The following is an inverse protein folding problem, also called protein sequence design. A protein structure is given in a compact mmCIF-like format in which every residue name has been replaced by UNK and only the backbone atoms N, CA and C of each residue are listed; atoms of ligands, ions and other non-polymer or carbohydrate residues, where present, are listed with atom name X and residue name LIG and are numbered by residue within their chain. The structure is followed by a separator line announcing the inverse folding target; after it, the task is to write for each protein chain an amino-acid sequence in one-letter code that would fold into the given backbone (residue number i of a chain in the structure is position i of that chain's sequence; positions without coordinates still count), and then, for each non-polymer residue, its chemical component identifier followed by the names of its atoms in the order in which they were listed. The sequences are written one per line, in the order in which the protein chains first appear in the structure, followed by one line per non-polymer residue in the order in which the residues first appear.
data_IF_985857541364
#
_entry.id   IF_985857541364
#
_cell.length_a   1.000
_cell.length_b   1.000
_cell.length_c   1.000
_cell.angle_alpha   90.00
_cell.angle_beta   90.00
_cell.angle_gamma   90.00
#
_symmetry.space_group_name_H-M   'P 1'
#
loop_
_entity.id
_entity.type
_entity.pdbx_description
1 polymer ?
#
# COMPACT_ATOMS: atom_id res chain seq x y z
N UNK A 1 2.20 -17.68 76.62
CA UNK A 1 2.54 -15.90 76.04
C UNK A 1 3.81 -15.30 76.42
N UNK A 2 3.63 -14.44 75.31
CA UNK A 2 4.77 -13.56 75.46
C UNK A 2 5.89 -13.92 74.38
N UNK A 3 6.18 -13.35 73.91
CA UNK A 3 7.33 -12.79 72.62
C UNK A 3 8.07 -12.14 73.25
N UNK A 4 9.86 -12.23 73.11
CA UNK A 4 10.45 -11.09 73.48
C UNK A 4 11.68 -11.54 71.94
N UNK A 5 12.22 -10.24 71.66
CA UNK A 5 12.59 -9.86 70.30
C UNK A 5 14.13 -10.08 69.93
N UNK A 6 14.64 -10.52 68.88
CA UNK A 6 15.74 -10.29 68.32
C UNK A 6 15.20 -10.19 66.80
N UNK A 7 15.44 -8.77 66.07
CA UNK A 7 15.33 -8.55 64.77
C UNK A 7 16.70 -8.49 64.32
N UNK A 8 17.02 -8.94 63.58
CA UNK A 8 17.80 -9.08 62.54
C UNK A 8 17.36 -8.12 61.49
N UNK A 9 18.09 -6.72 61.12
CA UNK A 9 17.37 -5.65 60.23
C UNK A 9 18.54 -5.94 58.75
N UNK A 10 17.96 -6.62 58.31
CA UNK A 10 18.31 -7.08 56.53
C UNK A 10 17.73 -6.02 55.76
N UNK A 11 18.85 -5.02 55.29
CA UNK A 11 19.12 -3.32 54.28
C UNK A 11 18.40 -4.68 52.95
N UNK A 12 17.12 -4.60 52.39
CA UNK A 12 17.28 -5.13 51.62
C UNK A 12 17.36 -3.78 50.08
N UNK A 13 18.46 -3.68 49.53
CA UNK A 13 18.79 -2.67 48.23
C UNK A 13 18.42 -3.44 47.14
N UNK A 14 16.76 -2.38 46.95
CA UNK A 14 16.26 -3.30 45.55
C UNK A 14 16.81 -1.90 44.43
N UNK A 15 17.43 -3.00 43.61
CA UNK A 15 17.88 -2.23 42.38
C UNK A 15 17.16 -2.37 41.53
N UNK A 16 16.28 -1.50 41.40
CA UNK A 16 15.74 -1.30 40.17
C UNK A 16 16.42 -1.02 38.74
N UNK A 17 16.34 -2.61 38.18
CA UNK A 17 16.80 -2.59 36.71
C UNK A 17 15.63 -1.62 35.64
N UNK A 18 15.67 -0.56 35.16
CA UNK A 18 14.60 0.01 34.26
C UNK A 18 15.58 -0.53 32.93
N UNK A 19 14.67 -1.76 32.78
CA UNK A 19 14.98 -1.85 31.10
C UNK A 19 14.25 -0.41 30.06
N UNK A 20 15.07 0.40 30.14
CA UNK A 20 14.94 0.95 28.32
C UNK A 20 14.96 0.20 27.76
N UNK A 21 13.61 -0.06 27.25
CA UNK A 21 12.83 -0.21 25.81
C UNK A 21 13.81 0.61 24.48
N UNK A 22 14.90 0.38 23.78
CA UNK A 22 15.00 0.87 23.01
C UNK A 22 13.87 0.90 21.53
N UNK A 23 12.94 1.81 21.66
CA UNK A 23 12.03 2.07 20.63
C UNK A 23 13.24 2.14 19.35
N UNK A 24 13.26 1.28 18.90
CA UNK A 24 14.67 1.16 17.15
C UNK A 24 13.59 2.62 16.85
N UNK A 25 14.18 3.73 16.09
CA UNK A 25 13.71 4.72 15.51
C UNK A 25 13.77 3.57 14.35
N UNK A 26 12.47 3.50 13.58
CA UNK A 26 12.68 3.07 11.94
C UNK A 26 13.41 4.17 11.24
N UNK A 27 13.95 3.28 10.60
CA UNK A 27 14.91 4.81 9.54
C UNK A 27 13.77 4.70 8.48
N UNK A 28 12.61 5.74 8.76
CA UNK A 28 12.02 6.20 7.70
C UNK A 28 12.51 7.33 6.89
N UNK A 29 12.76 6.65 5.79
CA UNK A 29 12.94 8.15 4.78
C UNK A 29 12.46 9.23 5.10
N UNK A 30 13.31 10.18 4.59
CA UNK A 30 12.70 11.59 5.04
C UNK A 30 11.63 11.88 3.34
N UNK A 31 10.22 12.21 3.39
CA UNK A 31 9.62 11.97 1.89
C UNK A 31 10.68 12.78 1.11
N UNK A 32 11.18 13.80 1.29
CA UNK A 32 12.24 14.27 0.17
C UNK A 32 13.45 13.29 -0.64
N UNK A 33 13.35 12.53 0.40
CA UNK A 33 14.91 11.29 -0.73
C UNK A 33 14.71 10.88 -1.83
N UNK A 34 12.91 10.50 -1.23
CA UNK A 34 12.57 8.78 -2.07
C UNK A 34 11.52 9.96 -2.98
N UNK A 35 10.75 11.06 -2.94
CA UNK A 35 9.18 11.26 -3.67
C UNK A 35 9.37 12.96 -3.73
N UNK A 36 8.60 13.48 -4.77
CA UNK A 36 8.78 14.57 -4.79
C UNK A 36 7.13 15.05 -5.78
N UNK A 37 7.04 16.08 -5.63
CA UNK A 37 5.71 16.69 -5.90
C UNK A 37 5.39 16.39 -7.44
N UNK A 38 4.67 15.94 -7.89
CA UNK A 38 4.06 15.28 -8.95
C UNK A 38 3.08 16.49 -9.72
N UNK A 39 2.41 17.13 -8.72
CA UNK A 39 1.29 18.28 -8.94
C UNK A 39 1.08 18.97 -7.81
N UNK A 40 0.46 20.52 -7.95
CA UNK A 40 -0.33 21.32 -7.11
C UNK A 40 0.62 21.09 -5.69
N UNK A 41 1.75 21.55 -5.81
CA UNK A 41 2.75 21.54 -4.64
C UNK A 41 2.60 22.42 -3.55
N UNK A 42 1.41 23.37 -3.56
CA UNK A 42 0.85 24.37 -2.73
C UNK A 42 -0.08 23.28 -1.99
N UNK A 43 -0.68 22.73 -2.34
CA UNK A 43 -1.54 21.48 -1.66
C UNK A 43 -1.25 20.32 -1.16
N UNK A 44 0.34 20.33 -0.78
CA UNK A 44 0.98 19.25 -0.15
C UNK A 44 1.42 19.91 1.24
N UNK A 45 0.71 19.71 1.94
CA UNK A 45 1.35 20.66 3.62
C UNK A 45 2.21 19.44 4.21
N UNK A 46 3.25 20.37 4.82
CA UNK A 46 3.95 19.54 5.65
C UNK A 46 3.61 20.08 7.13
N UNK A 47 3.20 18.86 8.27
CA UNK A 47 3.43 19.31 9.84
C UNK A 47 4.02 18.25 10.79
N UNK A 48 5.47 19.09 10.89
CA UNK A 48 6.11 17.56 11.52
C UNK A 48 6.94 16.98 10.05
N UNK A 49 6.63 15.57 9.93
CA UNK A 49 7.09 14.51 9.85
C UNK A 49 6.03 14.02 9.03
N UNK A 50 4.82 14.60 9.24
CA UNK A 50 3.51 14.06 8.49
C UNK A 50 3.50 14.99 7.07
N UNK A 51 3.30 14.02 5.94
CA UNK A 51 2.89 15.02 4.95
C UNK A 51 1.38 14.73 4.59
N UNK A 52 0.74 16.03 4.36
CA UNK A 52 -0.59 15.91 4.02
C UNK A 52 -1.16 16.86 2.61
N UNK A 53 -1.95 15.55 1.67
CA UNK A 53 -2.51 16.06 0.38
C UNK A 53 -3.93 16.72 0.66
N UNK A 54 -3.90 17.85 0.22
CA UNK A 54 -5.50 18.46 0.36
C UNK A 54 -5.86 18.27 -0.94
N UNK A 55 -7.28 18.66 -0.93
CA UNK A 55 -8.16 18.55 -2.51
C UNK A 55 -9.34 19.27 -1.97
N UNK A 56 -9.44 20.82 -2.43
CA UNK A 56 -10.74 21.95 -2.75
C UNK A 56 -10.74 21.69 -4.16
N UNK A 57 -11.72 23.04 -4.35
CA UNK A 57 -12.41 23.43 -5.62
C UNK A 57 -11.31 23.80 -6.49
N UNK A 58 -10.41 24.23 -6.32
CA UNK A 58 -9.45 24.75 -7.03
C UNK A 58 -8.17 23.50 -7.52
N UNK A 59 -7.68 22.46 -6.71
CA UNK A 59 -6.99 21.29 -6.66
C UNK A 59 -6.99 20.23 -5.84
N UNK A 60 -6.66 18.98 -6.42
CA UNK A 60 -5.97 17.92 -5.43
C UNK A 60 -4.51 18.27 -5.58
N UNK A 61 -3.97 17.38 -5.17
CA UNK A 61 -2.34 17.02 -5.03
C UNK A 61 -1.93 15.75 -5.17
N UNK A 62 -0.68 15.76 -5.80
CA UNK A 62 -0.09 14.44 -5.88
C UNK A 62 1.55 14.00 -5.97
N UNK A 63 2.32 13.34 -5.30
CA UNK A 63 3.93 12.95 -5.51
C UNK A 63 4.20 11.95 -6.14
N UNK A 64 5.01 11.54 -6.78
CA UNK A 64 5.74 10.49 -7.39
C UNK A 64 7.38 10.07 -6.69
N UNK A 65 8.02 8.68 -6.65
CA UNK A 65 9.10 8.69 -6.74
C UNK A 65 9.89 9.19 -7.62
N UNK A 66 11.05 9.48 -6.94
CA UNK A 66 11.88 10.09 -8.02
C UNK A 66 12.60 8.93 -8.97
N UNK A 67 12.96 8.09 -8.30
CA UNK A 67 13.56 6.88 -9.02
C UNK A 67 12.43 6.40 -9.76
N UNK A 68 12.66 4.91 -10.41
CA UNK A 68 11.31 3.85 -10.52
C UNK A 68 12.59 2.52 -10.07
N UNK A 69 11.54 1.54 -9.86
CA UNK A 69 11.39 0.46 -9.72
C UNK A 69 11.58 -0.73 -10.15
N UNK A 70 11.89 -2.58 -10.27
CA UNK A 70 11.93 -3.40 -10.95
C UNK A 70 11.93 -4.43 -9.48
N UNK A 71 10.46 -4.96 -9.02
CA UNK A 71 10.21 -5.47 -7.90
C UNK A 71 11.05 -4.78 -6.56
N UNK A 72 10.36 -5.43 -5.20
CA UNK A 72 10.51 -4.95 -4.06
C UNK A 72 9.41 -4.70 -3.37
N UNK A 73 9.34 -3.93 -2.37
CA UNK A 73 7.99 -3.57 -1.59
C UNK A 73 7.84 -1.88 -1.23
N UNK A 74 7.26 -1.32 -1.50
CA UNK A 74 6.23 0.19 -1.29
C UNK A 74 5.07 -0.30 -0.20
N UNK A 75 5.63 0.76 0.84
CA UNK A 75 4.93 0.49 1.60
C UNK A 75 4.44 2.70 2.21
N UNK A 76 3.16 2.85 2.57
CA UNK A 76 2.62 4.05 3.33
C UNK A 76 1.88 4.00 4.21
N UNK A 77 2.57 4.50 5.42
CA UNK A 77 1.28 4.34 6.30
C UNK A 77 0.04 5.68 6.28
N UNK A 78 -1.23 5.68 5.90
CA UNK A 78 -2.53 6.43 5.47
C UNK A 78 -3.17 6.56 6.29
N UNK A 79 -3.33 7.62 6.74
CA UNK A 79 -4.78 8.29 7.28
C UNK A 79 -5.56 8.47 6.84
N UNK A 80 -6.70 8.29 6.09
CA UNK A 80 -7.65 8.75 5.21
C UNK A 80 -8.79 9.69 5.37
N UNK A 81 -9.10 10.66 4.73
CA UNK A 81 -10.42 11.97 4.83
C UNK A 81 -11.22 11.36 6.13
N UNK A 82 -11.46 12.10 6.86
CA UNK A 82 -12.62 11.59 8.11
C UNK A 82 -13.74 12.50 7.53
N UNK A 83 -14.84 12.46 8.22
CA UNK A 83 -15.82 12.95 7.86
C UNK A 83 -16.46 12.46 6.60
N UNK A 84 -16.84 13.02 5.49
CA UNK A 84 -18.01 12.84 4.41
C UNK A 84 -16.82 13.71 3.25
N UNK A 85 -16.39 12.58 2.95
CA UNK A 85 -15.58 12.38 1.62
C UNK A 85 -16.13 11.52 0.55
N UNK A 86 -16.89 11.94 0.69
CA UNK A 86 -18.09 11.34 -0.77
C UNK A 86 -17.05 11.81 -1.85
N UNK A 87 -17.17 11.18 -3.28
CA UNK A 87 -16.36 11.84 -4.42
C UNK A 87 -14.95 11.96 -4.56
N UNK A 88 -14.29 11.45 -3.32
CA UNK A 88 -13.19 11.86 -3.24
C UNK A 88 -12.60 9.98 -3.30
N UNK A 89 -11.41 10.22 -4.28
CA UNK A 89 -10.01 8.90 -4.00
C UNK A 89 -9.15 9.44 -3.54
N UNK A 90 -7.97 8.89 -3.07
CA UNK A 90 -6.99 8.33 -2.22
C UNK A 90 -6.64 7.76 -3.09
N UNK A 91 -5.46 7.81 -3.70
CA UNK A 91 -4.90 6.58 -4.04
C UNK A 91 -3.19 6.50 -3.89
N UNK A 92 -2.72 4.99 -3.83
CA UNK A 92 -1.47 4.67 -3.71
C UNK A 92 -0.86 3.47 -4.58
N UNK A 93 -0.04 3.90 -5.80
CA UNK A 93 -0.20 3.14 -6.30
C UNK A 93 1.41 2.92 -6.98
N UNK A 94 1.60 2.02 -7.78
CA UNK A 94 2.53 1.28 -8.77
C UNK A 94 2.71 1.91 -10.35
N UNK A 95 3.28 2.50 -10.88
CA UNK A 95 3.06 2.37 -12.61
C UNK A 95 4.50 2.54 -13.23
N UNK A 96 4.00 1.80 -14.63
CA UNK A 96 4.98 1.69 -15.70
C UNK A 96 4.42 2.89 -16.79
N UNK A 97 5.68 3.31 -17.60
CA UNK A 97 4.61 4.99 -18.48
C UNK A 97 4.53 4.39 -20.15
N UNK A 98 3.37 5.21 -20.63
CA UNK A 98 3.08 4.67 -21.92
C UNK A 98 1.74 3.86 -21.57
N UNK A 99 1.18 3.65 -23.29
CA UNK A 99 0.11 2.89 -23.58
C UNK A 99 -0.26 1.45 -22.75
N UNK A 100 1.12 0.57 -22.84
CA UNK A 100 0.95 -0.48 -22.46
C UNK A 100 1.55 -0.86 -21.12
N UNK A 101 1.16 0.38 -20.14
CA UNK A 101 1.82 0.17 -19.25
C UNK A 101 1.27 -0.88 -17.67
N UNK A 102 2.35 -1.39 -17.03
CA UNK A 102 1.92 -2.12 -15.98
C UNK A 102 1.36 -0.99 -14.49
N UNK A 103 0.67 -1.65 -13.93
CA UNK A 103 0.02 -0.50 -12.96
C UNK A 103 -0.56 -1.41 -11.67
N UNK A 104 -0.41 -1.04 -10.39
CA UNK A 104 -0.90 -1.84 -9.16
C UNK A 104 -1.55 -0.81 -8.21
N UNK A 105 -2.98 -0.77 -8.12
CA UNK A 105 -3.41 0.16 -7.81
C UNK A 105 -3.58 0.13 -6.20
N UNK A 106 -3.90 0.75 -5.53
CA UNK A 106 -5.09 1.13 -4.05
C UNK A 106 -5.49 2.37 -4.37
N UNK A 107 -7.01 2.49 -4.33
CA UNK A 107 -7.64 3.70 -4.42
C UNK A 107 -8.63 3.50 -3.37
N UNK A 108 -8.50 4.37 -1.98
CA UNK A 108 -9.65 4.25 -1.29
C UNK A 108 -10.83 5.48 -1.81
N UNK A 109 -11.82 4.52 -1.45
CA UNK A 109 -13.32 5.23 -2.53
C UNK A 109 -13.67 6.12 -1.00
N UNK A 110 -13.60 7.32 -1.02
CA UNK A 110 -14.61 8.09 -0.18
C UNK A 110 -16.11 8.03 0.20
N UNK A 111 -16.81 8.02 1.03
CA UNK A 111 -18.14 7.88 1.48
C UNK A 111 -18.59 8.96 2.40
N UNK A 112 -20.27 8.94 2.12
CA UNK A 112 -20.65 10.14 3.09
C UNK A 112 -20.46 9.38 4.81
N UNK A 113 -20.19 10.67 5.59
CA UNK A 113 -20.31 10.31 7.10
C UNK A 113 -20.85 9.15 7.90
N UNK A 114 -19.97 8.25 8.19
CA UNK A 114 -20.66 7.12 9.10
C UNK A 114 -21.04 6.06 8.44
N UNK A 115 -20.67 5.76 6.87
CA UNK A 115 -21.21 5.02 5.94
C UNK A 115 -18.71 4.13 5.76
N UNK A 116 -18.85 3.33 5.80
CA UNK A 116 -17.47 2.38 5.03
C UNK A 116 -16.92 2.95 4.26
N UNK A 117 -15.37 3.19 4.21
CA UNK A 117 -14.65 3.40 2.99
C UNK A 117 -14.87 2.04 2.21
N UNK A 118 -14.41 2.18 0.81
CA UNK A 118 -14.07 1.31 0.05
C UNK A 118 -12.36 1.02 -0.54
N UNK A 119 -12.12 0.35 -0.12
CA UNK A 119 -10.22 0.19 -0.40
C UNK A 119 -10.78 -0.85 -2.39
N UNK A 120 -10.39 -0.35 -3.28
CA UNK A 120 -10.44 -1.10 -4.32
C UNK A 120 -8.81 -1.25 -4.90
N UNK A 121 -8.66 -2.35 -5.38
CA UNK A 121 -7.55 -2.57 -5.82
C UNK A 121 -7.90 -3.13 -7.76
N UNK A 122 -6.72 -2.65 -8.07
CA UNK A 122 -6.30 -3.10 -9.38
C UNK A 122 -5.25 -3.62 -10.05
N UNK A 123 -5.22 -3.85 -11.28
CA UNK A 123 -3.68 -4.69 -12.12
C UNK A 123 -4.13 -4.61 -13.56
N UNK A 124 -3.07 -3.19 -13.70
CA UNK A 124 -3.12 -3.48 -15.44
C UNK A 124 -1.89 -4.20 -15.55
N UNK A 125 -2.14 -5.26 -16.48
CA UNK A 125 -1.00 -5.85 -17.62
C UNK A 125 -0.89 -5.39 -18.84
N UNK A 126 0.24 -4.34 -19.51
CA UNK A 126 0.01 -4.57 -20.84
C UNK A 126 -0.60 -3.40 -21.05
N UNK A 127 -1.04 -2.44 -20.77
CA UNK A 127 -2.23 -0.87 -20.50
C UNK A 127 -3.52 -2.11 -20.35
N UNK A 128 -3.92 -3.38 -19.99
CA UNK A 128 -5.35 -3.89 -19.76
C UNK A 128 -5.00 -4.23 -18.10
N UNK A 129 -6.53 -3.15 -18.15
CA UNK A 129 -6.73 -3.32 -16.30
C UNK A 129 -7.56 -4.27 -16.24
N UNK A 130 -8.87 -3.57 -15.86
CA UNK A 130 -10.43 -4.53 -15.55
C UNK A 130 -10.42 -5.65 -14.41
N UNK A 131 -9.17 -5.24 -13.33
CA UNK A 131 -9.14 -6.10 -12.13
C UNK A 131 -9.73 -6.20 -11.07
N UNK A 132 -10.51 -5.68 -11.12
CA UNK A 132 -11.15 -4.62 -9.27
C UNK A 132 -11.44 -5.59 -8.90
N UNK A 133 -10.84 -5.94 -7.60
CA UNK A 133 -11.92 -6.20 -6.46
C UNK A 133 -11.48 -5.00 -5.14
N UNK A 134 -12.75 -4.83 -4.49
CA UNK A 134 -13.31 -3.89 -3.88
C UNK A 134 -13.56 -4.45 -2.31
N UNK A 135 -12.79 -4.22 -0.80
CA UNK A 135 -13.04 -4.54 0.34
C UNK A 135 -13.38 -3.28 1.05
N UNK A 136 -14.37 -3.52 1.91
CA UNK A 136 -14.33 -2.86 3.00
C UNK A 136 -13.23 -2.90 3.94
N UNK A 137 -13.02 -2.14 5.02
CA UNK A 137 -11.82 -2.50 6.37
C UNK A 137 -12.80 -2.99 7.67
N UNK A 138 -11.42 -3.89 8.49
CA UNK A 138 -12.22 -4.52 9.74
C UNK A 138 -12.07 -3.01 11.01
N UNK A 139 -11.42 -2.04 10.57
CA UNK A 139 -11.27 -1.05 11.31
C UNK A 139 -11.50 0.39 10.47
N UNK A 140 -11.64 1.82 11.16
CA UNK A 140 -12.00 2.88 10.78
C UNK A 140 -10.66 3.58 9.95
N UNK A 141 -10.78 3.70 8.77
CA UNK A 141 -9.27 4.02 8.16
C UNK A 141 -8.81 6.06 8.52
N UNK A 142 -10.44 6.42 8.92
CA UNK A 142 -9.93 7.85 8.88
C UNK A 142 -9.39 8.10 10.59
N UNK A 143 -9.63 6.90 11.69
CA UNK A 143 -9.26 7.26 13.02
C UNK A 143 -7.69 7.23 13.42
N UNK A 144 -7.02 6.28 12.46
CA UNK A 144 -5.63 5.88 12.86
C UNK A 144 -4.78 5.75 11.37
N UNK A 145 -4.12 5.94 11.77
CA UNK A 145 -2.66 5.29 10.34
C UNK A 145 -2.86 3.36 10.43
N UNK A 146 -2.44 3.39 9.03
CA UNK A 146 -2.44 1.62 8.90
C UNK A 146 -1.71 1.81 7.63
N UNK A 147 -1.10 0.67 7.62
CA UNK A 147 0.43 0.55 6.50
C UNK A 147 -0.33 -0.16 5.38
N UNK A 148 0.00 0.25 4.49
CA UNK A 148 -0.69 -0.39 2.98
C UNK A 148 0.48 -0.35 2.17
N UNK A 149 0.60 -1.20 1.74
CA UNK A 149 1.75 -2.25 0.95
C UNK A 149 1.72 -2.74 -0.12
N UNK A 150 2.33 -3.01 -0.94
CA UNK A 150 2.67 -3.44 -2.80
C UNK A 150 3.73 -4.01 -2.53
N UNK A 151 3.83 -5.28 -2.19
CA UNK A 151 4.60 -6.26 -2.48
C UNK A 151 5.28 -6.93 -3.79
N UNK A 152 5.72 -6.58 -4.84
CA UNK A 152 6.11 -7.08 -6.20
C UNK A 152 7.61 -7.87 -6.13
N UNK A 153 7.22 -9.17 -7.01
CA UNK A 153 8.54 -9.55 -6.60
C UNK A 153 8.23 -10.54 -8.18
N UNK A 154 9.28 -11.71 -9.02
CA UNK A 154 8.98 -12.25 -10.08
C UNK A 154 7.88 -13.16 -10.19
N UNK A 155 7.50 -14.10 -8.38
CA UNK A 155 6.16 -14.99 -8.52
C UNK A 155 4.98 -14.31 -7.95
N UNK A 156 4.92 -13.08 -7.28
CA UNK A 156 3.65 -12.65 -7.58
C UNK A 156 3.52 -11.39 -7.08
N UNK A 157 2.52 -10.37 -7.02
CA UNK A 157 2.01 -9.22 -6.70
C UNK A 157 1.04 -9.17 -5.28
N UNK A 158 1.72 -8.77 -4.10
CA UNK A 158 0.33 -8.93 -3.04
C UNK A 158 0.17 -7.17 -2.19
N UNK A 159 -0.97 -7.80 -2.08
CA UNK A 159 -1.54 -6.25 -1.85
C UNK A 159 -1.70 -6.34 -0.27
N UNK A 160 -1.18 -5.39 1.08
CA UNK A 160 -1.28 -5.93 2.16
C UNK A 160 -1.43 -4.80 2.85
N UNK A 161 -2.35 -4.94 4.03
CA UNK A 161 -3.10 -3.88 4.93
C UNK A 161 -2.44 -4.70 6.43
N UNK A 162 -1.94 -3.54 7.00
CA UNK A 162 -1.22 -3.71 8.31
C UNK A 162 -0.28 -5.47 8.09
N UNK A 163 0.49 -5.46 7.27
CA UNK A 163 1.17 -6.94 6.89
C UNK A 163 0.13 -8.20 6.49
N UNK A 164 -1.42 -7.76 6.64
CA UNK A 164 -2.37 -9.18 6.05
C UNK A 164 -2.44 -8.81 4.58
N UNK A 165 -2.58 -9.93 3.96
CA UNK A 165 -2.67 -10.19 2.68
C UNK A 165 -4.38 -10.19 2.26
N UNK A 166 -4.50 -9.03 1.68
CA UNK A 166 -5.93 -8.70 0.52
C UNK A 166 -6.25 -8.98 -0.32
N UNK A 167 -5.11 -9.32 -1.27
CA UNK A 167 -5.10 -9.94 -2.52
C UNK A 167 -3.82 -10.27 -3.08
N UNK A 168 -4.01 -11.51 -3.82
CA UNK A 168 -2.22 -12.39 -4.37
C UNK A 168 -2.88 -11.72 -5.61
N UNK A 169 -1.93 -11.89 -6.51
CA UNK A 169 -1.62 -12.14 -8.55
C UNK A 169 -0.55 -12.39 -8.66
N UNK A 170 -0.34 -13.88 -8.94
CA UNK A 170 0.62 -15.05 -9.22
C UNK A 170 0.70 -14.68 -10.61
N UNK A 171 2.00 -14.80 -10.74
CA UNK A 171 2.70 -14.93 -12.32
C UNK A 171 2.37 -16.39 -12.26
N UNK A 172 2.07 -16.28 -13.63
CA UNK A 172 1.14 -17.78 -14.30
C UNK A 172 1.61 -17.86 -15.78
N UNK A 173 2.98 -16.91 -16.49
CA UNK A 173 3.35 -16.77 -17.25
C UNK A 173 3.30 -18.42 -17.92
N UNK A 174 4.20 -19.01 -17.25
CA UNK A 174 3.83 -20.56 -17.38
C UNK A 174 2.74 -21.75 -18.45
N UNK A 175 1.40 -20.71 -18.03
CA UNK A 175 0.33 -21.01 -18.47
C UNK A 175 -0.07 -19.83 -19.73
N UNK A 176 0.96 -19.13 -20.33
CA UNK A 176 0.44 -18.39 -20.73
C UNK A 176 -0.29 -17.03 -20.77
N UNK A 177 -0.22 -16.21 -19.32
CA UNK A 177 -0.68 -15.76 -18.43
C UNK A 177 0.46 -14.44 -18.40
N UNK A 178 0.06 -13.06 -18.89
CA UNK A 178 0.85 -12.22 -18.73
C UNK A 178 1.20 -11.64 -17.65
N UNK A 179 1.94 -11.47 -17.00
CA UNK A 179 2.24 -10.64 -15.47
C UNK A 179 3.40 -9.19 -16.11
N UNK A 180 3.33 -8.32 -14.81
CA UNK A 180 4.00 -7.33 -14.86
C UNK A 180 5.50 -7.63 -14.45
N UNK A 181 6.08 -8.16 -15.58
CA UNK A 181 7.69 -8.77 -14.93
C UNK A 181 8.89 -7.54 -15.57
N UNK A 182 8.82 -6.77 -16.31
CA UNK A 182 9.98 -6.20 -16.86
C UNK A 182 10.11 -4.56 -17.26
N UNK A 183 8.42 -3.69 -17.04
CA UNK A 183 8.76 -2.66 -17.11
C UNK A 183 8.80 -2.32 -15.58
N UNK A 184 9.63 -1.45 -15.08
CA UNK A 184 9.98 -0.01 -14.23
C UNK A 184 9.15 0.56 -14.14
N UNK A 185 8.88 0.76 -12.66
CA UNK A 185 7.39 1.81 -11.75
C UNK A 185 7.88 2.55 -10.87
N UNK A 186 7.58 3.58 -11.13
CA UNK A 186 7.40 4.31 -10.31
C UNK A 186 6.26 4.02 -9.01
N UNK A 187 6.25 4.88 -7.55
CA UNK A 187 5.24 4.59 -6.33
C UNK A 187 4.80 6.36 -6.59
N UNK A 188 3.35 5.99 -6.66
CA UNK A 188 2.86 7.57 -6.86
C UNK A 188 1.64 7.32 -5.54
N UNK A 189 1.55 8.68 -5.37
CA UNK A 189 0.20 8.37 -5.00
C UNK A 189 -0.84 10.27 -5.04
N UNK A 190 -2.04 10.29 -4.42
CA UNK A 190 -2.70 11.26 -5.11
C UNK A 190 -3.98 11.36 -4.12
N UNK A 191 -4.25 12.48 -4.24
CA UNK A 191 -6.17 13.00 -3.60
C UNK A 191 -6.63 13.34 -5.02
N UNK A 192 -8.04 12.98 -5.13
CA UNK A 192 -8.85 13.67 -6.29
C UNK A 192 -10.14 13.39 -6.44
N UNK A 193 -11.03 14.18 -7.06
CA UNK A 193 -12.26 14.31 -7.31
C UNK A 193 -12.53 12.93 -8.64
N UNK A 194 -13.74 12.19 -7.93
CA UNK A 194 -13.91 10.89 -8.84
C UNK A 194 -15.58 11.07 -8.56
N UNK A 195 -16.21 11.83 -9.09
CA UNK A 195 -17.24 12.00 -8.73
C UNK A 195 -18.21 11.02 -9.79
N UNK A 196 -17.83 10.79 -11.11
CA UNK A 196 -18.64 9.45 -12.09
C UNK A 196 -18.43 8.19 -11.27
N UNK A 197 -18.02 7.95 -10.56
CA UNK A 197 -17.97 6.42 -10.33
C UNK A 197 -17.66 6.21 -8.73
N UNK A 198 -16.89 6.96 -7.77
CA UNK A 198 -16.11 6.48 -6.10
C UNK A 198 -17.05 6.06 -5.91
N UNK A 199 -18.00 6.84 -5.09
CA UNK A 199 -19.34 6.71 -3.85
C UNK A 199 -20.25 5.61 -4.19
N UNK A 200 -20.54 4.66 -4.23
CA UNK A 200 -22.14 4.06 -4.45
C UNK A 200 -22.06 4.15 -6.46
N UNK A 201 -21.09 4.10 -6.71
CA UNK A 201 -21.28 4.08 -8.15
C UNK A 201 -21.67 5.47 -9.27
N UNK A 202 -20.55 6.22 -8.22
CA UNK A 202 -20.99 7.89 -8.73
C UNK A 202 -22.01 8.58 -8.76
N UNK A 203 -23.06 8.16 -7.39
CA UNK A 203 -24.77 8.06 -6.99
C UNK A 203 -24.41 9.25 -6.12
N UNK A 204 -23.29 9.29 -5.41
CA UNK A 204 -23.06 10.22 -4.42
C UNK A 204 -22.15 10.93 -4.94
N UNK A 205 -22.33 12.65 -4.83
CA UNK A 205 -21.23 13.63 -5.77
C UNK A 205 -20.28 14.24 -3.92
N UNK A 206 -19.25 14.84 -4.91
CA UNK A 206 -18.75 15.20 -3.70
C UNK A 206 -18.91 16.86 -3.09
N UNK A 207 -19.31 16.91 -2.08
CA UNK A 207 -19.83 17.87 -1.19
C UNK A 207 -18.66 19.22 -0.82
N UNK A 208 -18.49 19.94 -1.79
CA UNK A 208 -16.93 20.53 -1.78
C UNK A 208 -17.31 21.82 -0.88
N UNK A 209 -18.80 21.77 -0.12
CA UNK A 209 -18.95 22.87 1.54
C UNK A 209 -17.77 22.18 2.79
N UNK A 210 -17.64 21.00 2.67
CA UNK A 210 -16.83 20.02 3.25
C UNK A 210 -15.04 20.21 2.82
N UNK A 211 -14.87 20.95 2.01
CA UNK A 211 -13.41 21.05 1.44
C UNK A 211 -12.70 22.06 2.69
N UNK A 212 -11.26 21.65 3.02
CA UNK A 212 -10.55 21.01 2.27
C UNK A 212 -10.66 19.57 2.77
N UNK A 213 -10.54 18.26 1.65
CA UNK A 213 -10.24 17.32 2.01
C UNK A 213 -9.05 17.10 2.76
N UNK A 214 -8.92 16.12 3.65
CA UNK A 214 -7.39 15.83 3.80
C UNK A 214 -6.99 14.53 4.22
N UNK A 215 -6.31 13.91 3.47
CA UNK A 215 -5.31 12.86 3.59
C UNK A 215 -3.75 12.75 4.03
N UNK A 216 -3.93 11.90 5.20
CA UNK A 216 -2.05 12.21 5.89
C UNK A 216 -1.62 10.96 5.61
N UNK A 217 -0.01 10.94 5.31
CA UNK A 217 0.93 10.01 4.77
C UNK A 217 2.24 10.43 6.28
N UNK A 218 2.80 9.05 6.39
CA UNK A 218 3.84 9.26 7.42
C UNK A 218 4.69 7.51 7.04
N UNK A 219 5.63 7.47 7.05
CA UNK A 219 6.46 6.19 7.26
C UNK A 219 6.49 5.39 6.02
N UNK A 220 6.56 6.49 4.63
CA UNK A 220 6.74 5.98 3.49
C UNK A 220 8.12 5.36 2.65
N UNK A 221 7.91 4.44 1.67
CA UNK A 221 9.32 3.85 2.21
C UNK A 221 9.04 2.74 0.97
N UNK A 222 10.30 2.68 0.25
CA UNK A 222 10.26 1.61 -1.06
C UNK A 222 11.98 0.84 -0.46
N UNK A 223 11.71 -0.21 -0.63
CA UNK A 223 12.83 -0.95 -0.11
C UNK A 223 12.71 -2.17 -1.55
N UNK A 224 13.33 -2.04 -2.81
CA UNK A 224 13.11 -2.35 -3.82
C UNK A 224 14.39 -2.25 -4.92
N UNK A 225 14.41 -2.49 -6.28
CA UNK A 225 15.85 -2.56 -7.06
C UNK A 225 15.65 -1.50 -7.54
N UNK A 226 16.50 0.01 -7.36
CA UNK A 226 16.20 1.34 -7.57
C UNK A 226 16.93 1.35 -8.97
N UNK A 227 16.09 1.57 -10.32
CA UNK A 227 16.37 1.51 -11.53
C UNK A 227 16.43 3.60 -12.25
N UNK A 228 17.16 3.92 -12.73
CA UNK A 228 17.79 5.28 -13.05
C UNK A 228 16.78 5.67 -14.05
N UNK A 229 15.90 6.61 -14.36
CA UNK A 229 15.05 7.17 -15.21
C UNK A 229 15.38 6.49 -16.59
N UNK A 230 16.63 7.68 -17.11
CA UNK A 230 18.22 7.16 -18.13
C UNK A 230 18.31 5.56 -18.58
N UNK A 231 18.62 4.71 -18.02
CA UNK A 231 19.04 3.47 -18.03
C UNK A 231 18.75 2.29 -18.98
N UNK A 232 19.11 2.04 -19.76
CA UNK A 232 18.56 1.00 -20.48
C UNK A 232 18.03 -0.20 -20.15
N UNK A 233 16.91 -0.32 -20.41
CA UNK A 233 16.19 -1.50 -19.93
C UNK A 233 16.66 -2.61 -19.62
N UNK A 234 17.53 -3.39 -20.57
CA UNK A 234 17.76 -4.66 -20.71
C UNK A 234 19.09 -4.78 -19.88
N UNK A 235 20.07 -4.14 -19.62
CA UNK A 235 21.16 -4.05 -18.42
C UNK A 235 20.42 -4.17 -17.33
N UNK A 236 19.26 -3.62 -16.93
CA UNK A 236 18.98 -3.27 -15.58
C UNK A 236 17.94 -4.32 -15.39
N UNK A 237 16.89 -5.05 -16.13
CA UNK A 237 16.37 -5.91 -16.52
C UNK A 237 17.19 -6.54 -15.62
N UNK A 238 18.57 -7.49 -16.23
CA UNK A 238 19.20 -8.27 -16.04
C UNK A 238 20.16 -8.25 -14.62
N UNK A 239 19.81 -7.26 -13.85
CA UNK A 239 20.58 -6.45 -12.76
C UNK A 239 19.43 -7.04 -11.60
N UNK A 240 18.46 -6.28 -11.67
CA UNK A 240 17.39 -6.81 -11.13
C UNK A 240 16.38 -8.04 -10.67
N UNK A 241 16.64 -8.55 -12.06
CA UNK A 241 16.01 -9.89 -12.22
C UNK A 241 17.27 -11.02 -11.98
N UNK A 242 18.55 -10.48 -11.97
CA UNK A 242 19.56 -11.94 -11.95
C UNK A 242 19.67 -12.23 -10.42
N UNK A 243 20.43 -13.43 -10.20
CA UNK A 243 20.70 -14.42 -9.07
C UNK A 243 22.09 -13.77 -8.32
N UNK A 244 23.12 -13.11 -8.95
CA UNK A 244 23.71 -12.61 -9.09
C UNK A 244 23.92 -11.37 -8.28
N UNK A 245 24.86 -10.91 -7.22
CA UNK A 245 24.62 -9.93 -6.74
C UNK A 245 25.00 -8.56 -7.51
N UNK A 246 23.95 -7.82 -7.14
CA UNK A 246 24.54 -6.33 -6.27
C UNK A 246 24.96 -5.87 -5.45
N UNK A 247 25.87 -5.07 -5.55
CA UNK A 247 26.48 -4.56 -4.42
C UNK A 247 25.81 -4.46 -3.04
N UNK A 248 24.60 -4.76 -2.69
CA UNK A 248 23.63 -4.38 -1.79
C UNK A 248 22.93 -6.00 -0.69
N UNK A 249 23.47 -7.14 -1.39
CA UNK A 249 22.89 -7.72 -0.49
C UNK A 249 21.74 -8.74 -1.68
N UNK A 250 21.30 -9.81 -1.14
CA UNK A 250 20.28 -11.10 -1.61
C UNK A 250 19.08 -9.96 -1.62
N UNK A 251 18.27 -9.60 -2.82
CA UNK A 251 17.56 -9.01 -3.11
C UNK A 251 15.98 -9.91 -2.16
N UNK A 252 15.88 -9.26 -1.57
CA UNK A 252 14.99 -10.26 -0.03
C UNK A 252 13.66 -10.68 -0.26
N UNK A 253 12.79 -9.85 -1.72
CA UNK A 253 11.81 -10.49 -1.86
C UNK A 253 11.83 -11.94 -2.87
N UNK A 254 13.24 -12.02 -3.26
CA UNK A 254 13.65 -13.39 -4.01
C UNK A 254 13.70 -14.32 -3.31
N UNK A 255 13.83 -14.31 -1.90
CA UNK A 255 14.46 -15.59 -1.33
C UNK A 255 12.93 -16.50 -1.35
N UNK A 256 13.04 -17.82 -0.84
CA UNK A 256 12.25 -18.89 -1.32
C UNK A 256 10.95 -18.22 -0.82
N UNK A 257 10.79 -18.18 0.66
CA UNK A 257 9.93 -17.65 1.42
C UNK A 257 9.15 -16.54 1.25
N UNK A 258 9.52 -15.97 0.00
CA UNK A 258 8.81 -14.55 -0.72
C UNK A 258 7.80 -15.10 -1.67
N UNK A 259 8.48 -16.32 -2.37
CA UNK A 259 7.44 -16.90 -3.48
C UNK A 259 6.16 -17.24 -3.50
N UNK A 260 5.90 -17.65 -2.47
CA UNK A 260 4.44 -17.62 -2.07
C UNK A 260 4.02 -17.00 -0.92
N UNK A 261 2.63 -17.04 -0.52
CA UNK A 261 2.13 -16.37 1.06
C UNK A 261 2.55 -17.82 1.92
N UNK A 262 2.88 -17.45 3.26
CA UNK A 262 3.04 -18.75 4.37
C UNK A 262 1.68 -19.21 4.43
N UNK A 263 1.24 -19.78 5.27
CA UNK A 263 -0.09 -20.76 5.35
C UNK A 263 -0.77 -19.91 6.67
N UNK A 264 0.00 -18.63 7.59
CA UNK A 264 -0.61 -18.03 8.25
C UNK A 264 -1.72 -17.06 7.54
N UNK A 265 -0.70 -16.17 6.53
CA UNK A 265 -1.25 -15.21 5.30
C UNK A 265 -1.79 -15.83 4.05
N UNK A 266 -2.07 -17.06 3.99
CA UNK A 266 -3.36 -17.63 3.00
C UNK A 266 -4.59 -17.32 4.00
N UNK A 267 -4.21 -17.94 5.63
CA UNK A 267 -5.64 -17.76 6.34
C UNK A 267 -6.35 -16.87 6.17
N UNK A 268 -5.31 -15.40 6.76
CA UNK A 268 -5.71 -14.28 6.79
C UNK A 268 -6.20 -13.57 5.51
N UNK A 269 -5.86 -14.06 4.23
CA UNK A 269 -6.27 -13.62 2.82
C UNK A 269 -7.69 -14.35 2.80
N UNK A 270 -8.08 -15.69 2.94
CA UNK A 270 -9.41 -16.28 3.25
C UNK A 270 -10.52 -15.50 4.09
N UNK A 271 -10.12 -15.49 5.55
CA UNK A 271 -10.47 -14.54 6.33
C UNK A 271 -10.79 -12.89 5.57
N UNK A 272 -10.40 -12.36 4.75
CA UNK A 272 -10.46 -11.54 4.33
C UNK A 272 -11.60 -11.14 2.88
N UNK A 273 -11.41 -12.52 2.19
CA UNK A 273 -12.27 -12.80 1.30
C UNK A 273 -13.43 -13.35 1.73
N UNK A 274 -13.77 -13.81 2.73
CA UNK A 274 -14.69 -14.52 3.06
C UNK A 274 -15.72 -13.58 3.91
N UNK A 275 -15.24 -12.20 4.75
CA UNK A 275 -15.53 -11.27 5.36
C UNK A 275 -15.55 -10.13 4.75
N UNK A 276 -14.66 -8.88 3.96
CA UNK A 276 -14.77 -8.11 3.96
C UNK A 276 -14.50 -8.01 1.84
N UNK A 277 -14.96 -8.82 1.46
CA UNK A 277 -14.64 -8.71 -0.04
C UNK A 277 -16.03 -8.35 -0.66
N UNK A 278 -16.09 -7.59 -1.46
CA UNK A 278 -17.83 -6.52 -1.67
C UNK A 278 -17.40 -6.93 -3.06
N UNK A 279 -16.34 -6.28 -3.68
CA UNK A 279 -16.57 -6.95 -5.15
C UNK A 279 -15.64 -7.73 -5.83
N UNK A 280 -15.32 -8.56 -6.47
CA UNK A 280 -14.26 -9.23 -7.28
C UNK A 280 -14.57 -9.92 -8.74
N UNK A 281 -14.15 -9.09 -9.44
CA UNK A 281 -13.69 -9.43 -10.93
C UNK A 281 -14.24 -10.73 -11.81
N UNK A 282 -13.33 -11.61 -10.78
CA UNK A 282 -12.93 -12.51 -11.64
C UNK A 282 -14.52 -13.75 -11.18
N UNK A 283 -15.67 -13.03 -10.52
CA UNK A 283 -16.62 -13.31 -10.09
C UNK A 283 -17.95 -12.75 -10.92
N UNK A 284 -17.47 -11.62 -11.43
CA UNK A 284 -18.70 -10.68 -12.18
C UNK A 284 -18.99 -11.35 -13.82
N UNK A 285 -19.73 -11.99 -13.56
CA UNK A 285 -20.28 -13.41 -15.01
C UNK A 285 -20.71 -11.95 -15.86
N UNK A 286 -21.11 -10.91 -15.01
CA UNK A 286 -21.81 -9.51 -16.05
C UNK A 286 -21.06 -8.66 -16.81
N UNK A 287 -20.05 -8.49 -16.43
CA UNK A 287 -18.69 -8.14 -16.99
C UNK A 287 -18.17 -8.93 -17.69
N UNK A 288 -17.82 -9.90 -17.31
CA UNK A 288 -16.82 -11.10 -18.10
C UNK A 288 -17.87 -12.79 -17.86
N UNK A 289 -18.45 -12.98 -18.87
CA UNK A 289 -19.38 -14.11 -19.38
C UNK A 289 -18.55 -15.29 -19.11
N UNK A 290 -16.82 -15.55 -19.04
CA UNK A 290 -16.15 -16.26 -18.90
C UNK A 290 -14.86 -15.96 -18.09
N UNK A 291 -14.87 -16.75 -16.75
CA UNK A 291 -13.75 -16.22 -15.73
C UNK A 291 -12.65 -15.61 -16.46
N UNK A 292 -11.93 -14.61 -15.80
CA UNK A 292 -10.36 -14.09 -16.84
C UNK A 292 -9.50 -15.68 -16.13
N UNK A 293 -8.73 -16.11 -17.17
CA UNK A 293 -7.80 -17.29 -17.24
C UNK A 293 -7.04 -17.26 -15.66
N UNK A 294 -6.24 -15.89 -15.04
CA UNK A 294 -5.67 -15.99 -14.20
C UNK A 294 -6.15 -15.88 -13.35
N UNK A 295 -7.51 -16.26 -12.74
CA UNK A 295 -8.56 -16.43 -11.61
C UNK A 295 -9.20 -18.13 -11.30
N UNK A 296 -8.98 -18.50 -12.81
CA UNK A 296 -9.26 -19.98 -12.94
C UNK A 296 -8.01 -20.89 -11.65
N UNK A 297 -8.97 -21.45 -10.61
CA UNK A 297 -7.43 -22.35 -9.93
C UNK A 297 -6.60 -23.09 -10.69
#
# INVERSE_FOLDING_TARGET
MEFDRRAVVAVLVCVAVSAATAVAAGNGSRFDELFQSSWASDHMIYDGELLKLTLDNSSGAGFSSKSRYLYGKATAAIKLVGGDSAGTVTAFYMSSEGANHDEFDFEFLGNTTGEPYLVQTNIYVNGTGNREQRNDLWFDPTTDFHTYGILWNPRQVVFLVDETPIRVFQNKEDKGIAFPGYQKMGVYSSLWNADDWATQGGRVKTNWSHAPFVVSYRDLKIDGCEVAVEASDEDELRRCSGSEWGKEGRYWWKAPEMEELTVHQSHQLLWVREKHLIYDYCSDAARFPSAPPECVR
#
